data_IF_499413666555
#
_entry.id   IF_499413666555
#
_cell.length_a   1.000
_cell.length_b   1.000
_cell.length_c   1.000
_cell.angle_alpha   90.00
_cell.angle_beta   90.00
_cell.angle_gamma   90.00
#
_symmetry.space_group_name_H-M   'P 1'
#
loop_
_entity.id
_entity.type
_entity.pdbx_description
1 polymer ?
#
# COMPACT_ATOMS: atom_id res chain seq x y z
N UNK A 1 1.72 14.90 -20.28
CA UNK A 1 2.80 15.37 -18.77
C UNK A 1 1.54 15.44 -17.31
N UNK A 2 1.46 14.81 -16.23
CA UNK A 2 0.38 15.13 -15.12
C UNK A 2 1.90 15.70 -14.37
N UNK A 3 0.92 16.64 -13.50
CA UNK A 3 1.77 17.54 -12.69
C UNK A 3 1.88 16.07 -11.43
N UNK A 4 3.36 15.84 -10.99
CA UNK A 4 2.87 14.98 -9.68
C UNK A 4 2.56 15.63 -8.25
N UNK A 5 1.30 15.19 -8.16
CA UNK A 5 0.35 15.63 -6.98
C UNK A 5 0.78 15.48 -5.80
N UNK A 6 2.21 14.37 -5.67
CA UNK A 6 2.12 13.88 -4.90
C UNK A 6 1.68 12.87 -3.84
N UNK A 7 0.66 12.77 -4.18
CA UNK A 7 -0.73 11.49 -3.83
C UNK A 7 -0.44 9.76 -3.70
N UNK A 8 -0.37 8.94 -3.19
CA UNK A 8 0.04 7.71 -3.03
C UNK A 8 -1.07 6.93 -2.52
N UNK A 9 -1.81 5.97 -3.44
CA UNK A 9 -2.33 5.04 -2.56
C UNK A 9 -1.12 3.73 -2.90
N UNK A 10 -1.16 3.31 -1.27
CA UNK A 10 -0.13 1.97 -1.24
C UNK A 10 -1.62 0.79 -1.30
N UNK A 11 -1.26 0.63 -2.30
CA UNK A 11 -2.55 -1.08 -2.90
C UNK A 11 -2.20 -2.13 -2.23
N UNK A 12 -3.04 -3.03 -1.08
CA UNK A 12 -3.13 -3.96 -0.94
C UNK A 12 -4.27 -5.13 -1.84
N UNK A 13 -3.80 -5.79 -2.62
CA UNK A 13 -4.31 -6.68 -3.47
C UNK A 13 -5.24 -7.62 -2.44
N UNK A 14 -6.64 -7.96 -3.36
CA UNK A 14 -7.51 -9.41 -2.02
C UNK A 14 -7.09 -10.60 -2.80
N UNK A 15 -7.37 -11.57 -2.10
CA UNK A 15 -7.19 -13.03 -3.13
C UNK A 15 -6.42 -14.00 -1.82
N UNK A 16 -7.25 -13.97 -0.71
CA UNK A 16 -7.64 -14.86 0.87
C UNK A 16 -6.48 -14.45 1.19
N UNK A 17 -5.09 -14.42 0.84
CA UNK A 17 -3.80 -14.02 0.98
C UNK A 17 -2.68 -15.68 -0.03
N UNK A 18 -3.48 -16.26 -0.36
CA UNK A 18 -3.22 -16.97 -1.32
C UNK A 18 -3.23 -17.28 -2.55
N UNK A 19 -3.23 -16.00 -3.53
CA UNK A 19 -3.76 -16.03 -5.27
C UNK A 19 -3.81 -14.24 -5.14
N UNK A 20 -3.54 -13.69 -6.22
CA UNK A 20 -3.68 -12.34 -6.49
C UNK A 20 -2.36 -11.97 -6.92
N UNK A 21 -2.16 -10.52 -7.79
CA UNK A 21 -0.87 -10.10 -7.88
C UNK A 21 -1.11 -8.59 -8.08
N UNK A 22 -0.10 -7.57 -7.77
CA UNK A 22 -0.32 -6.49 -8.65
C UNK A 22 -1.06 -6.36 -9.90
N UNK A 23 -0.41 -7.12 -10.75
CA UNK A 23 -0.91 -7.24 -12.24
C UNK A 23 -2.31 -7.84 -12.41
N UNK A 24 -2.93 -8.52 -11.29
CA UNK A 24 -4.21 -8.70 -11.80
C UNK A 24 -5.52 -7.99 -11.39
N UNK A 25 -4.85 -6.79 -10.59
CA UNK A 25 -5.96 -5.74 -10.35
C UNK A 25 -5.09 -4.35 -10.96
N UNK A 26 -4.36 -4.61 -11.68
CA UNK A 26 -3.84 -3.09 -12.67
C UNK A 26 -5.11 -2.66 -13.16
N UNK A 27 -6.01 -3.29 -14.02
CA UNK A 27 -6.61 -2.51 -14.46
C UNK A 27 -7.62 -1.48 -13.29
N UNK A 28 -7.95 -2.13 -12.62
CA UNK A 28 -8.51 -0.99 -11.63
C UNK A 28 -8.43 -0.24 -10.52
N UNK A 29 -6.34 -0.54 -10.22
CA UNK A 29 -5.67 0.56 -9.97
C UNK A 29 -5.41 1.40 -11.05
N UNK A 30 -5.19 1.47 -12.05
CA UNK A 30 -5.21 2.65 -13.76
C UNK A 30 -6.04 3.33 -13.21
N UNK A 31 -7.83 2.58 -13.02
CA UNK A 31 -8.80 3.73 -12.81
C UNK A 31 -8.78 4.21 -11.60
N UNK A 32 -8.24 3.60 -10.65
CA UNK A 32 -8.21 4.39 -9.61
C UNK A 32 -7.16 5.96 -9.42
N UNK A 33 -6.34 5.39 -9.70
CA UNK A 33 -4.83 6.54 -10.50
C UNK A 33 -5.29 7.50 -11.35
N UNK A 34 -6.50 7.07 -12.61
CA UNK A 34 -7.06 8.64 -13.33
C UNK A 34 -7.57 9.09 -12.78
N UNK A 35 -8.89 8.71 -11.54
CA UNK A 35 -9.68 9.09 -11.23
C UNK A 35 -9.59 10.34 -9.99
N UNK A 36 -8.78 9.88 -8.98
CA UNK A 36 -7.90 10.35 -8.01
C UNK A 36 -6.96 10.84 -8.51
N UNK A 37 -6.28 10.70 -9.57
CA UNK A 37 -5.25 11.96 -10.08
C UNK A 37 -4.10 11.38 -8.88
N UNK A 38 -3.33 10.40 -8.61
CA UNK A 38 -2.90 9.87 -7.72
C UNK A 38 -1.78 9.15 -8.16
N UNK A 39 -0.66 8.52 -7.68
CA UNK A 39 0.14 7.77 -8.16
C UNK A 39 -0.27 6.39 -7.30
N UNK A 40 0.25 5.28 -8.05
CA UNK A 40 -0.46 3.95 -7.26
C UNK A 40 0.90 3.00 -7.13
N UNK A 41 1.31 2.52 -5.82
CA UNK A 41 2.06 1.79 -5.21
C UNK A 41 1.43 0.59 -4.76
N UNK A 42 1.20 -0.44 -5.84
CA UNK A 42 0.60 -1.24 -5.52
C UNK A 42 1.52 -2.74 -5.52
N UNK A 43 1.69 -2.98 -4.21
CA UNK A 43 2.32 -4.04 -3.60
C UNK A 43 2.45 -5.63 -3.94
N UNK A 44 3.37 -6.46 -4.25
CA UNK A 44 3.56 -8.20 -4.16
C UNK A 44 3.96 -8.44 -3.36
N UNK A 45 2.92 -8.15 -2.22
CA UNK A 45 3.60 -9.30 -1.07
C UNK A 45 3.23 -10.48 -1.00
N UNK A 46 4.17 -11.36 -0.24
CA UNK A 46 4.41 -12.48 -0.32
C UNK A 46 2.72 -13.41 0.58
N UNK A 47 2.97 -14.24 0.01
CA UNK A 47 1.37 -15.18 0.08
C UNK A 47 1.89 -16.71 0.39
N UNK A 48 0.75 -17.07 1.23
CA UNK A 48 0.45 -18.54 1.96
C UNK A 48 0.56 -19.23 0.77
N UNK A 49 0.72 -20.79 1.10
CA UNK A 49 1.61 -21.43 2.21
C UNK A 49 2.58 -21.00 2.61
N UNK A 50 3.43 -20.28 1.75
CA UNK A 50 4.98 -20.62 1.59
C UNK A 50 5.37 -19.50 2.58
N UNK A 51 4.57 -18.40 2.54
CA UNK A 51 4.83 -17.05 3.90
C UNK A 51 3.11 -16.84 4.53
N UNK A 52 3.25 -17.50 5.85
CA UNK A 52 2.03 -17.45 6.29
C UNK A 52 2.29 -15.79 6.99
N UNK A 53 0.94 -15.68 8.08
CA UNK A 53 1.30 -14.37 8.88
C UNK A 53 2.31 -14.70 9.83
N UNK A 54 3.34 -13.40 10.11
CA UNK A 54 2.64 -12.13 9.59
C UNK A 54 3.25 -11.53 8.63
N UNK A 55 3.86 -12.61 7.40
CA UNK A 55 4.70 -11.96 6.75
C UNK A 55 4.33 -11.10 5.67
N UNK A 56 3.42 -11.34 4.90
CA UNK A 56 1.92 -10.21 4.23
C UNK A 56 2.40 -8.62 5.16
N UNK A 57 1.93 -8.39 6.81
CA UNK A 57 2.03 -7.75 7.41
C UNK A 57 3.44 -6.94 7.12
N UNK A 58 4.39 -7.70 7.08
CA UNK A 58 5.89 -6.72 7.22
C UNK A 58 6.21 -6.62 5.68
N UNK A 59 5.60 -6.86 4.67
CA UNK A 59 5.83 -6.63 3.33
C UNK A 59 5.45 -5.25 3.55
N UNK A 60 3.59 -4.92 3.86
CA UNK A 60 3.04 -3.92 3.97
C UNK A 60 3.62 -2.65 4.35
N UNK A 61 3.96 -3.06 6.24
CA UNK A 61 4.79 -2.21 6.85
C UNK A 61 6.01 -1.68 5.47
N UNK A 62 7.24 -2.90 5.12
CA UNK A 62 7.84 -2.52 4.39
C UNK A 62 7.84 -1.52 3.55
N UNK A 63 7.12 -1.69 2.74
CA UNK A 63 6.53 -0.49 1.71
C UNK A 63 5.80 0.98 2.19
N UNK A 64 5.15 1.51 2.99
CA UNK A 64 4.71 2.21 4.07
C UNK A 64 6.21 3.04 4.58
N UNK A 65 7.29 2.08 5.08
CA UNK A 65 8.62 2.35 5.59
C UNK A 65 9.15 3.61 4.15
N UNK A 66 9.39 2.31 3.51
CA UNK A 66 9.77 2.71 1.93
C UNK A 66 9.47 3.88 1.22
N UNK A 67 7.91 4.43 1.53
CA UNK A 67 7.32 5.68 0.78
C UNK A 67 7.87 6.90 1.81
N UNK A 68 7.74 6.04 2.98
CA UNK A 68 8.12 7.78 3.97
C UNK A 68 9.24 8.15 4.13
N UNK A 69 10.45 7.13 4.10
CA UNK A 69 11.78 6.92 4.58
C UNK A 69 12.26 6.30 3.55
N UNK A 70 12.54 6.76 2.29
CA UNK A 70 13.40 5.67 1.23
C UNK A 70 14.71 6.38 1.42
N UNK A 71 15.39 4.91 1.10
CA UNK A 71 16.64 5.36 0.84
C UNK A 71 17.44 5.86 -0.55
N UNK A 72 18.79 5.96 0.14
CA UNK A 72 19.25 7.26 -0.88
C UNK A 72 19.08 6.78 -2.54
N UNK A 73 19.33 5.51 -3.10
CA UNK A 73 18.56 5.31 -4.07
C UNK A 73 17.33 5.33 -4.73
N UNK A 74 16.63 5.24 -3.79
CA UNK A 74 15.29 4.83 -4.26
C UNK A 74 14.41 5.96 -5.63
N UNK A 75 14.77 6.88 -5.86
CA UNK A 75 15.20 7.77 -6.78
C UNK A 75 13.83 9.04 -6.92
N UNK A 76 12.90 8.70 -5.63
CA UNK A 76 12.20 9.84 -5.14
C UNK A 76 12.28 10.64 -3.62
N UNK A 77 12.00 11.28 -3.13
CA UNK A 77 11.68 11.91 -1.77
C UNK A 77 10.77 11.29 -0.71
N UNK A 78 10.96 11.70 0.55
CA UNK A 78 10.58 10.83 1.10
C UNK A 78 8.67 11.59 1.39
N UNK A 79 7.80 10.75 0.93
CA UNK A 79 6.21 10.98 0.72
C UNK A 79 5.55 11.08 1.73
N UNK A 80 5.19 12.51 2.39
CA UNK A 80 4.18 13.18 3.73
C UNK A 80 3.17 11.95 3.73
N UNK A 81 3.53 11.28 4.75
CA UNK A 81 2.43 10.34 5.67
C UNK A 81 0.79 10.64 5.34
N UNK A 82 0.63 11.89 5.30
CA UNK A 82 -1.04 12.85 4.59
C UNK A 82 -1.19 12.70 3.28
N UNK A 83 0.36 12.51 2.49
CA UNK A 83 -0.59 12.02 1.27
C UNK A 83 -0.28 11.13 0.87
N UNK A 84 -0.42 9.77 1.55
CA UNK A 84 -0.30 8.42 1.51
C UNK A 84 -1.93 8.09 1.90
N UNK A 85 -2.59 6.65 0.94
CA UNK A 85 -4.10 6.37 1.97
C UNK A 85 -3.33 4.68 1.55
N UNK A 86 -3.83 4.18 2.46
CA UNK A 86 -4.01 2.43 2.29
C UNK A 86 -5.60 2.18 1.43
N UNK A 87 -5.31 1.66 0.83
CA UNK A 87 -6.04 0.92 -0.02
C UNK A 87 -6.12 -0.37 -0.26
N UNK A 88 -7.30 -1.16 -0.21
CA UNK A 88 -6.94 -2.81 -0.49
C UNK A 88 -8.31 -3.07 -0.51
N UNK A 89 -8.58 -4.67 -0.90
CA UNK A 89 -9.96 -5.36 -1.02
C UNK A 89 -10.23 -6.92 -0.27
N UNK A 90 -11.04 -6.88 0.54
CA UNK A 90 -11.34 -8.76 1.10
C UNK A 90 -10.06 -8.80 1.96
N UNK A 91 -9.08 -9.45 1.80
CA UNK A 91 -7.55 -9.71 2.48
C UNK A 91 -6.86 -8.79 2.07
N UNK A 92 -6.92 -7.95 1.30
CA UNK A 92 -6.33 -6.67 1.03
C UNK A 92 -6.46 -5.41 1.68
N UNK A 93 -7.84 -5.59 1.93
CA UNK A 93 -8.65 -4.49 3.11
C UNK A 93 -8.46 -4.77 4.49
N UNK A 94 -8.29 -6.07 4.86
CA UNK A 94 -7.81 -6.51 6.00
C UNK A 94 -6.31 -6.35 6.57
N UNK A 95 -5.82 -6.33 5.62
CA UNK A 95 -4.40 -5.95 5.53
C UNK A 95 -3.74 -4.48 5.35
N UNK A 96 -4.51 -3.88 4.64
CA UNK A 96 -4.48 -2.37 5.53
C UNK A 96 -5.13 -1.98 6.44
N UNK A 97 -6.14 -2.41 7.23
CA UNK A 97 -6.56 -2.00 8.41
C UNK A 97 -5.31 -2.55 9.56
N UNK A 98 -4.85 -4.04 9.21
CA UNK A 98 -3.39 -4.41 10.07
C UNK A 98 -2.40 -3.62 10.31
N UNK A 99 -2.14 -2.80 8.68
CA UNK A 99 -1.07 -2.14 8.67
C UNK A 99 -1.27 -0.72 9.60
N UNK A 100 -2.74 0.04 9.29
CA UNK A 100 -2.80 1.25 9.78
C UNK A 100 -2.90 0.79 11.80
N UNK A 101 -3.12 -0.40 12.11
CA UNK A 101 -3.59 -0.42 13.55
C UNK A 101 -1.68 -0.77 14.12
N UNK A 102 -1.05 -0.85 12.89
CA UNK A 102 0.57 -1.42 13.66
C UNK A 102 1.01 -0.16 13.56
N UNK A 103 1.11 0.52 12.53
CA UNK A 103 1.39 1.89 12.48
C UNK A 103 1.29 2.63 13.64
N UNK A 104 0.08 3.12 14.31
CA UNK A 104 -0.65 3.14 15.57
C UNK A 104 -0.05 3.08 16.34
N UNK A 105 -0.02 1.66 16.50
CA UNK A 105 0.29 1.18 18.16
C UNK A 105 1.77 1.25 18.33
N UNK A 106 2.85 1.50 17.13
CA UNK A 106 4.22 1.84 17.33
C UNK A 106 4.63 2.88 17.35
N UNK A 107 3.82 4.04 16.88
CA UNK A 107 3.75 5.62 17.27
C UNK A 107 4.22 6.03 15.94
N UNK A 108 4.34 5.63 14.84
CA UNK A 108 4.80 5.97 13.27
C UNK A 108 3.74 7.14 13.14
N UNK A 109 4.12 8.18 12.25
CA UNK A 109 2.94 8.76 11.39
C UNK A 109 2.02 8.20 10.43
N UNK A 110 0.39 8.57 10.94
CA UNK A 110 -0.25 7.63 10.26
C UNK A 110 -0.42 8.13 9.09
N UNK A 111 -0.85 7.23 8.43
CA UNK A 111 -1.33 7.65 6.85
C UNK A 111 -2.79 8.60 6.61
N UNK A 112 -3.21 9.15 5.72
CA UNK A 112 -4.14 9.79 5.70
C UNK A 112 -5.34 9.52 5.77
N UNK A 113 -5.53 8.67 5.49
CA UNK A 113 -6.64 7.62 5.55
C UNK A 113 -6.46 6.17 4.88
N UNK A 114 -7.78 5.25 4.77
CA UNK A 114 -7.97 3.96 4.35
C UNK A 114 -9.12 3.83 3.63
N UNK A 115 -9.06 3.54 2.54
CA UNK A 115 -10.07 2.68 1.22
C UNK A 115 -10.01 1.48 1.49
N UNK A 116 -11.19 1.07 2.03
CA UNK A 116 -11.60 -0.44 2.10
C UNK A 116 -12.82 -1.01 1.09
N UNK A 117 -12.71 -2.24 0.19
CA UNK A 117 -13.96 -2.93 -0.53
C UNK A 117 -13.88 -4.51 -0.21
#
# INVERSE_FOLDING_TARGET
>A
DREDTGRVVLYMFGGGYFVGSPKSFRHLTHRIAENAECSIFAINYRLCPQYQFPAPLCDALAAYLYLTNPGPEAGFKPIDPKQIVLAGSSAGGGLAVATALFIRDIGLPLPSGLVLW
#
